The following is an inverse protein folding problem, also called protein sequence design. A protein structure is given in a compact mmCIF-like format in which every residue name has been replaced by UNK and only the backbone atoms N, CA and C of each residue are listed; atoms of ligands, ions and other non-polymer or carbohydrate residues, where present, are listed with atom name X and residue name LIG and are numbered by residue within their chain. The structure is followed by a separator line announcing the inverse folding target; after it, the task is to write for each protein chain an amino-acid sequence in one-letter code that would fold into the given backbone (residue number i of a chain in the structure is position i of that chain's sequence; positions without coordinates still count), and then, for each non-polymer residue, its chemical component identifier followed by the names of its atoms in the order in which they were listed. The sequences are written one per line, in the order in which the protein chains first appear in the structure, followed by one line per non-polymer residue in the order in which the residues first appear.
data_IF_138302327476
#
_entry.id   IF_138302327476
#
_cell.length_a   1.000
_cell.length_b   1.000
_cell.length_c   1.000
_cell.angle_alpha   90.00
_cell.angle_beta   90.00
_cell.angle_gamma   90.00
#
_symmetry.space_group_name_H-M   'P 1'
#
loop_
_entity.id
_entity.type
_entity.pdbx_description
1 polymer ?
#
# COMPACT_ATOMS: atom_id res chain seq x y z
N UNK A 1 -44.45 -29.18 11.00
CA UNK A 1 -43.03 -29.16 12.11
C UNK A 1 -42.61 -28.08 12.16
N UNK A 2 -42.35 -27.17 12.97
CA UNK A 2 -42.03 -25.29 13.07
C UNK A 2 -40.31 -25.85 12.89
N UNK A 3 -39.52 -25.03 12.21
CA UNK A 3 -39.10 -23.73 12.98
C UNK A 3 -37.80 -23.25 13.75
N UNK A 4 -37.00 -23.80 13.42
CA UNK A 4 -35.59 -23.48 14.26
C UNK A 4 -34.48 -23.20 13.45
N UNK A 5 -33.82 -22.09 13.20
CA UNK A 5 -32.59 -22.19 12.86
C UNK A 5 -32.78 -20.19 12.47
N UNK A 6 -32.54 -19.54 13.15
CA UNK A 6 -32.21 -18.21 12.63
C UNK A 6 -32.35 -16.97 14.17
N UNK A 7 -31.38 -17.92 15.41
CA UNK A 7 -32.30 -16.59 16.28
C UNK A 7 -30.57 -15.62 15.36
N UNK A 8 -31.15 -14.11 15.68
CA UNK A 8 -30.51 -13.24 15.24
C UNK A 8 -29.55 -13.05 16.32
N UNK A 9 -28.46 -13.51 16.36
CA UNK A 9 -27.58 -13.00 17.34
C UNK A 9 -27.50 -11.46 17.74
N UNK A 10 -27.45 -10.91 18.38
CA UNK A 10 -26.78 -9.39 18.56
C UNK A 10 -25.33 -9.45 18.88
N UNK A 11 -24.53 -8.31 17.42
CA UNK A 11 -23.11 -8.81 17.27
C UNK A 11 -22.31 -8.13 19.15
N UNK A 12 -21.71 -9.25 19.50
CA UNK A 12 -21.46 -8.63 21.07
C UNK A 12 -20.81 -7.59 20.83
N UNK A 13 -20.38 -7.08 20.16
CA UNK A 13 -19.69 -5.23 19.86
C UNK A 13 -20.29 -4.29 20.55
N UNK A 14 -20.23 -3.55 21.73
CA UNK A 14 -20.83 -2.24 22.45
C UNK A 14 -20.53 -1.74 21.38
N UNK A 15 -20.59 -0.96 20.08
CA UNK A 15 -20.62 0.35 19.49
C UNK A 15 -20.19 2.11 20.39
N UNK A 16 -20.39 1.85 21.35
CA UNK A 16 -20.26 2.73 22.78
C UNK A 16 -18.73 3.26 22.60
N UNK A 17 -17.60 2.12 22.19
CA UNK A 17 -16.26 2.11 22.27
C UNK A 17 -16.20 2.58 20.97
N UNK A 18 -15.60 4.64 20.82
CA UNK A 18 -15.52 5.51 19.96
C UNK A 18 -15.05 4.35 18.64
N UNK A 19 -15.82 4.92 17.39
CA UNK A 19 -15.21 4.58 16.11
C UNK A 19 -14.06 4.65 15.35
N UNK A 20 -12.73 4.93 16.02
CA UNK A 20 -11.28 4.69 16.08
C UNK A 20 -10.82 3.17 16.58
N UNK A 21 -11.71 2.49 17.40
CA UNK A 21 -11.02 1.47 17.54
C UNK A 21 -11.72 0.09 16.68
N UNK A 22 -12.61 0.03 16.05
CA UNK A 22 -12.80 -1.51 15.27
C UNK A 22 -12.03 -1.35 13.96
N UNK A 23 -11.84 -2.75 13.84
CA UNK A 23 -10.96 -3.26 12.46
C UNK A 23 -11.82 -4.06 12.25
N UNK A 24 -11.72 -3.90 10.67
CA UNK A 24 -12.55 -4.88 9.72
C UNK A 24 -11.21 -5.49 8.64
N UNK A 25 -11.38 -6.98 8.83
CA UNK A 25 -10.80 -7.46 7.92
C UNK A 25 -11.19 -8.74 7.20
N UNK A 26 -11.21 -8.12 6.00
CA UNK A 26 -12.41 -8.54 5.08
C UNK A 26 -12.05 -10.46 4.77
N UNK A 27 -13.03 -10.80 4.81
CA UNK A 27 -13.21 -12.72 4.26
C UNK A 27 -13.94 -13.04 3.37
N UNK A 28 -13.34 -14.01 3.08
CA UNK A 28 -14.33 -15.00 1.44
C UNK A 28 -14.33 -13.88 0.81
N UNK A 29 -13.00 -14.02 -0.07
CA UNK A 29 -12.60 -12.96 -1.48
C UNK A 29 -13.22 -13.68 -2.58
N UNK A 30 -14.07 -13.43 -3.27
CA UNK A 30 -14.40 -14.03 -4.18
C UNK A 30 -13.92 -12.95 -5.59
N UNK A 31 -14.28 -13.81 -6.95
CA UNK A 31 -13.37 -12.65 -7.75
C UNK A 31 -14.32 -12.84 -9.02
N UNK A 32 -14.65 -12.17 -10.12
CA UNK A 32 -15.01 -12.41 -11.98
C UNK A 32 -16.54 -12.78 -11.37
N UNK A 33 -17.43 -13.47 -11.76
CA UNK A 33 -18.55 -13.28 -11.94
C UNK A 33 -19.28 -13.49 -10.41
N UNK A 34 -18.17 -14.86 -9.22
CA UNK A 34 -18.96 -14.85 -8.49
C UNK A 34 -18.91 -13.57 -7.62
N UNK A 35 -17.77 -12.53 -7.54
CA UNK A 35 -17.57 -11.22 -6.95
C UNK A 35 -19.19 -10.52 -7.41
N UNK A 36 -19.36 -10.11 -8.55
CA UNK A 36 -20.74 -9.58 -9.51
C UNK A 36 -21.93 -10.23 -8.79
N UNK A 37 -22.07 -11.20 -8.57
CA UNK A 37 -22.95 -12.03 -8.11
C UNK A 37 -23.56 -11.75 -6.72
N UNK A 38 -22.66 -11.84 -5.72
CA UNK A 38 -22.57 -11.81 -4.45
C UNK A 38 -23.03 -10.14 -4.24
N UNK A 39 -22.71 -8.97 -4.78
CA UNK A 39 -22.50 -7.76 -4.67
C UNK A 39 -24.15 -7.57 -5.35
N UNK A 40 -24.76 -8.04 -6.26
CA UNK A 40 -26.02 -7.93 -6.95
C UNK A 40 -26.86 -8.32 -5.72
N UNK A 41 -26.72 -9.77 -5.24
CA UNK A 41 -27.93 -10.12 -3.94
C UNK A 41 -27.66 -9.51 -2.95
N UNK A 42 -26.98 -8.97 -2.62
CA UNK A 42 -26.28 -7.91 -1.66
C UNK A 42 -25.81 -8.96 -0.44
N UNK A 43 -25.05 -10.33 -0.36
CA UNK A 43 -24.66 -11.25 0.10
C UNK A 43 -22.92 -10.91 0.24
N UNK A 44 -22.55 -9.69 -0.46
CA UNK A 44 -21.42 -9.64 -0.49
C UNK A 44 -21.11 -7.68 -0.71
N UNK A 45 -19.95 -7.57 -0.26
CA UNK A 45 -19.74 -5.86 -1.20
C UNK A 45 -18.08 -5.98 -1.80
N UNK A 46 -18.04 -5.57 -2.87
CA UNK A 46 -16.99 -4.94 -3.35
C UNK A 46 -15.61 -4.25 -2.04
N UNK A 47 -14.67 -4.89 -2.80
CA UNK A 47 -13.20 -4.54 -2.35
C UNK A 47 -12.57 -3.02 -2.70
N UNK A 48 -12.60 -2.30 -2.10
CA UNK A 48 -12.27 -1.01 -2.73
C UNK A 48 -12.48 -0.30 -4.22
N UNK A 49 -13.91 -1.12 -4.12
CA UNK A 49 -14.64 -0.70 -5.71
C UNK A 49 -13.51 -1.61 -6.68
N UNK A 50 -12.72 -2.23 -6.88
CA UNK A 50 -12.22 -2.87 -7.54
C UNK A 50 -12.71 -4.62 -8.03
N UNK A 51 -12.09 -5.18 -8.71
CA UNK A 51 -13.04 -6.60 -9.51
C UNK A 51 -13.43 -7.88 -8.40
N UNK A 52 -12.73 -7.47 -6.96
CA UNK A 52 -12.68 -8.66 -6.32
C UNK A 52 -14.05 -8.25 -4.95
N UNK A 53 -15.05 -9.03 -4.47
CA UNK A 53 -15.64 -8.74 -3.47
C UNK A 53 -15.63 -9.64 -2.05
N UNK A 54 -15.89 -9.64 -0.77
CA UNK A 54 -15.83 -10.26 0.31
C UNK A 54 -17.32 -10.52 0.62
N UNK A 55 -17.55 -11.64 1.10
CA UNK A 55 -18.42 -11.69 1.73
C UNK A 55 -19.10 -11.94 2.95
N UNK A 56 -18.31 -11.97 3.55
CA UNK A 56 -17.80 -12.20 5.62
C UNK A 56 -16.67 -10.89 6.06
N UNK A 57 -17.36 -10.30 7.24
CA UNK A 57 -15.52 -9.30 7.92
C UNK A 57 -15.37 -9.84 8.99
N UNK A 58 -14.25 -10.34 8.94
CA UNK A 58 -13.57 -10.48 11.06
C UNK A 58 -14.10 -9.52 11.55
N UNK A 59 -14.92 -8.84 12.44
CA UNK A 59 -14.68 -7.35 12.94
C UNK A 59 -13.75 -7.71 14.62
N UNK A 60 -12.97 -6.68 14.64
CA UNK A 60 -12.43 -6.97 16.21
C UNK A 60 -12.41 -5.39 16.84
N UNK A 61 -12.84 -5.14 18.08
CA UNK A 61 -12.51 -4.22 18.68
C UNK A 61 -10.84 -4.22 19.51
N UNK A 62 -10.95 -2.76 19.13
CA UNK A 62 -9.28 -2.84 19.76
C UNK A 62 -9.09 -1.95 20.91
N UNK A 63 -8.66 -2.55 22.24
CA UNK A 63 -8.63 -2.05 23.79
C UNK A 63 -7.55 -0.96 23.56
N UNK A 64 -7.30 0.26 23.09
CA UNK A 64 -5.90 1.10 23.28
C UNK A 64 -5.27 0.66 22.70
N UNK A 65 -3.85 1.21 22.16
CA UNK A 65 -2.57 0.83 21.04
C UNK A 65 -1.90 -0.25 22.00
N UNK A 66 -1.93 -1.61 21.55
CA UNK A 66 -0.90 -2.79 22.07
C UNK A 66 -1.72 -3.40 23.25
N UNK A 67 -2.64 -3.74 23.64
CA UNK A 67 -3.81 -4.64 24.34
C UNK A 67 -3.70 -5.42 23.31
N UNK A 68 -4.46 -6.67 23.90
CA UNK A 68 -5.26 -7.83 23.98
C UNK A 68 -6.52 -7.69 22.67
N UNK A 69 -6.71 -7.80 21.76
CA UNK A 69 -8.20 -8.05 21.32
C UNK A 69 -8.75 -9.20 21.66
N UNK A 70 -9.66 -8.22 22.15
CA UNK A 70 -10.81 -8.83 23.49
C UNK A 70 -12.03 -9.45 23.08
N UNK A 71 -12.23 -8.33 21.54
CA UNK A 71 -13.72 -9.35 21.17
C UNK A 71 -13.61 -9.44 19.66
N UNK A 72 -13.82 -10.57 18.77
CA UNK A 72 -12.96 -10.80 17.54
C UNK A 72 -14.60 -11.20 16.98
N UNK A 73 -15.68 -11.01 15.78
CA UNK A 73 -16.60 -11.60 15.15
C UNK A 73 -16.43 -11.73 14.31
N UNK A 74 -16.73 -12.99 13.21
CA UNK A 74 -16.78 -13.47 12.13
C UNK A 74 -18.85 -12.82 11.94
N UNK A 75 -18.88 -12.01 11.06
CA UNK A 75 -20.38 -11.34 9.92
C UNK A 75 -20.09 -11.99 8.86
N UNK A 76 -21.16 -12.22 8.54
CA UNK A 76 -21.81 -11.34 7.30
C UNK A 76 -21.91 -10.50 6.63
N UNK A 77 -21.59 -10.29 5.06
CA UNK A 77 -21.81 -9.27 5.07
C UNK A 77 -23.45 -8.74 5.37
N UNK A 78 -24.44 -9.04 5.01
CA UNK A 78 -25.75 -8.46 5.58
C UNK A 78 -25.74 -8.74 6.83
N UNK A 79 -25.32 -9.41 8.08
CA UNK A 79 -25.15 -9.26 9.04
C UNK A 79 -24.37 -7.55 9.64
N UNK A 80 -23.38 -7.76 8.84
CA UNK A 80 -22.30 -6.16 9.54
C UNK A 80 -23.44 -5.08 8.58
N UNK A 81 -24.05 -5.19 7.84
CA UNK A 81 -24.81 -3.99 7.27
C UNK A 81 -26.13 -3.90 7.74
N UNK A 82 -26.44 -4.82 8.95
CA UNK A 82 -27.56 -4.32 9.73
C UNK A 82 -27.24 -3.91 10.93
N UNK A 83 -26.27 -4.86 11.72
CA UNK A 83 -25.53 -3.97 12.75
C UNK A 83 -24.95 -1.89 12.41
N UNK A 84 -24.22 -2.57 11.62
CA UNK A 84 -23.94 -0.83 11.05
C UNK A 84 -25.22 0.23 10.93
N UNK A 85 -26.17 -0.66 10.29
CA UNK A 85 -27.59 0.09 10.87
C UNK A 85 -28.04 0.54 12.22
N UNK A 86 -28.26 -0.17 12.69
CA UNK A 86 -28.70 -0.26 14.08
C UNK A 86 -28.02 0.52 15.17
N UNK A 87 -26.08 0.64 14.93
CA UNK A 87 -25.31 1.37 15.28
C UNK A 87 -25.36 2.96 15.07
N UNK A 88 -25.52 3.12 14.02
CA UNK A 88 -26.19 4.71 13.17
C UNK A 88 -27.17 4.93 14.08
N UNK A 89 -28.01 4.37 14.33
CA UNK A 89 -29.92 4.78 14.97
C UNK A 89 -29.36 4.76 16.09
N UNK A 90 -28.39 4.45 17.31
CA UNK A 90 -27.89 4.81 18.63
C UNK A 90 -26.90 5.67 18.27
N UNK A 91 -26.14 6.13 17.33
CA UNK A 91 -25.17 7.39 17.26
C UNK A 91 -24.03 6.91 17.22
N UNK A 92 -24.06 5.64 16.87
CA UNK A 92 -22.60 5.59 16.20
C UNK A 92 -22.30 5.26 14.64
N UNK A 93 -21.40 6.52 13.88
CA UNK A 93 -21.38 5.94 13.00
C UNK A 93 -19.73 5.38 12.21
N UNK A 94 -19.10 4.31 13.43
CA UNK A 94 -18.34 3.89 13.30
C UNK A 94 -18.25 2.46 12.67
N UNK A 95 -18.87 1.75 12.63
CA UNK A 95 -19.28 0.55 12.04
C UNK A 95 -19.24 0.77 10.32
N UNK A 96 -20.77 1.74 10.06
CA UNK A 96 -20.84 2.03 8.84
C UNK A 96 -19.77 2.71 8.25
N UNK A 97 -18.97 4.07 8.72
CA UNK A 97 -17.59 4.13 8.05
C UNK A 97 -16.82 3.54 7.74
N UNK A 98 -16.13 2.54 8.88
CA UNK A 98 -15.51 0.93 8.60
C UNK A 98 -15.77 -0.10 7.79
N UNK A 99 -16.83 -0.13 7.26
CA UNK A 99 -17.44 -0.73 5.87
C UNK A 99 -17.49 -0.05 4.96
N UNK A 100 -17.62 1.17 4.76
CA UNK A 100 -17.61 2.55 3.87
C UNK A 100 -16.32 2.41 3.00
N UNK A 101 -15.06 2.79 3.88
CA UNK A 101 -13.79 3.11 3.69
C UNK A 101 -13.59 1.81 3.15
N UNK A 102 -13.83 0.62 3.81
CA UNK A 102 -13.43 -1.11 3.10
C UNK A 102 -13.70 -0.92 1.65
N UNK A 103 -14.61 -0.77 1.39
CA UNK A 103 -15.71 -1.41 0.69
C UNK A 103 -15.44 -0.18 -1.29
N UNK A 104 -15.55 1.58 -0.36
CA UNK A 104 -15.64 2.34 -1.42
C UNK A 104 -14.78 2.16 -2.60
N UNK A 105 -14.91 2.65 -3.74
CA UNK A 105 -14.00 3.22 -5.01
C UNK A 105 -12.66 3.72 -4.46
N UNK A 106 -11.99 3.52 -5.18
CA UNK A 106 -10.45 4.42 -4.67
C UNK A 106 -10.46 5.41 -5.84
N UNK A 107 -10.31 6.93 -5.05
CA UNK A 107 -10.50 7.96 -6.16
C UNK A 107 -8.70 7.48 -7.14
N UNK A 108 -9.22 8.94 -8.04
CA UNK A 108 -7.86 9.14 -8.71
C UNK A 108 -6.49 9.24 -7.63
N UNK A 109 -5.56 8.50 -8.09
CA UNK A 109 -3.87 9.03 -7.46
C UNK A 109 -2.49 8.95 -8.65
N UNK A 110 -2.34 10.50 -8.38
CA UNK A 110 -1.51 10.80 -9.21
C UNK A 110 -2.15 10.42 -10.82
N UNK A 111 -3.12 11.12 -11.17
CA UNK A 111 -3.81 10.69 -12.56
C UNK A 111 -4.25 9.35 -13.29
N UNK A 112 -3.57 8.60 -11.52
CA UNK A 112 -3.67 7.12 -12.28
C UNK A 112 -5.29 6.74 -12.06
N UNK A 113 -6.25 6.03 -12.78
CA UNK A 113 -7.80 5.41 -12.38
C UNK A 113 -7.77 4.25 -11.96
N UNK A 114 -7.57 3.91 -10.06
CA UNK A 114 -7.70 3.26 -9.53
C UNK A 114 -8.08 2.17 -9.52
N UNK A 115 -9.35 2.43 -9.93
CA UNK A 115 -11.47 1.82 -9.14
C UNK A 115 -12.52 1.64 -10.57
N UNK A 116 -13.04 1.16 -10.64
CA UNK A 116 -14.61 0.98 -11.38
C UNK A 116 -14.26 0.35 -12.81
N UNK A 117 -15.13 1.01 -13.84
CA UNK A 117 -14.83 0.61 -14.95
C UNK A 117 -14.00 0.74 -15.92
N UNK A 118 -12.67 -0.43 -16.08
CA UNK A 118 -11.86 -0.06 -17.39
C UNK A 118 -10.50 0.29 -16.11
N UNK A 119 -10.70 0.01 -14.87
CA UNK A 119 -9.64 0.16 -14.15
C UNK A 119 -8.83 -0.73 -14.08
N UNK A 120 -7.53 -0.81 -13.63
CA UNK A 120 -6.35 -1.89 -13.83
C UNK A 120 -5.43 -1.49 -12.54
N UNK A 121 -4.85 -2.39 -12.14
CA UNK A 121 -3.71 -2.60 -10.96
C UNK A 121 -2.56 -1.63 -11.89
N UNK A 122 -2.02 -1.12 -11.26
CA UNK A 122 -0.51 0.12 -11.59
C UNK A 122 0.66 -0.70 -11.26
N UNK A 123 1.42 -0.03 -12.57
CA UNK A 123 3.06 -1.14 -11.99
C UNK A 123 3.75 0.64 -12.12
N UNK A 124 4.55 0.57 -10.32
CA UNK A 124 5.07 1.70 -10.31
C UNK A 124 7.00 0.64 -10.69
N UNK A 125 7.80 1.37 -11.65
CA UNK A 125 9.16 0.80 -11.77
C UNK A 125 9.77 1.19 -11.33
N UNK A 126 11.17 0.58 -10.58
CA UNK A 126 11.60 1.21 -9.85
C UNK A 126 13.27 1.27 -10.58
N UNK A 127 13.61 3.17 -10.50
CA UNK A 127 14.79 3.60 -11.44
C UNK A 127 15.68 3.93 -10.25
N UNK A 128 16.68 3.21 -9.55
CA UNK A 128 18.04 3.45 -8.67
C UNK A 128 18.69 4.60 -9.30
N UNK A 129 19.19 5.62 -8.82
CA UNK A 129 20.36 6.76 -9.45
C UNK A 129 21.56 6.76 -8.26
N UNK A 130 21.87 5.31 -8.08
CA UNK A 130 22.87 5.23 -6.85
C UNK A 130 24.70 4.51 -7.55
N UNK A 131 25.09 4.51 -7.03
CA UNK A 131 26.41 3.64 -7.26
C UNK A 131 26.19 2.40 -6.97
N UNK A 132 25.62 2.31 -5.54
CA UNK A 132 25.52 1.01 -4.75
C UNK A 132 24.73 0.24 -5.24
N UNK A 133 23.45 -0.11 -6.78
CA UNK A 133 22.64 -0.36 -6.60
C UNK A 133 22.82 -1.71 -7.05
N UNK A 134 23.10 -2.89 -5.98
CA UNK A 134 23.53 -4.59 -6.17
C UNK A 134 22.20 -5.52 -7.04
N UNK A 135 20.91 -4.43 -7.39
CA UNK A 135 20.23 -5.65 -8.23
C UNK A 135 20.02 -5.27 -9.27
N UNK A 136 20.78 -4.18 -9.82
CA UNK A 136 20.77 -3.26 -11.09
C UNK A 136 22.31 -3.38 -11.99
N UNK A 137 23.79 -4.04 -10.95
CA UNK A 137 25.01 -3.44 -11.45
C UNK A 137 25.35 -2.53 -10.97
N UNK A 138 24.89 -1.43 -10.36
CA UNK A 138 25.77 -0.23 -10.63
C UNK A 138 25.68 0.70 -11.70
N UNK A 139 24.87 0.38 -12.93
CA UNK A 139 25.46 1.07 -14.35
C UNK A 139 24.50 1.91 -14.53
N UNK A 140 23.64 2.18 -13.29
CA UNK A 140 22.71 3.43 -13.63
C UNK A 140 23.23 5.09 -12.72
N UNK A 141 24.49 4.67 -12.56
CA UNK A 141 24.57 5.79 -11.22
C UNK A 141 25.04 7.37 -12.17
N UNK A 142 25.26 7.03 -13.02
CA UNK A 142 25.07 8.88 -14.18
C UNK A 142 23.67 8.70 -14.67
N UNK A 143 23.19 10.22 -14.79
CA UNK A 143 22.14 10.33 -15.27
C UNK A 143 21.69 9.76 -16.36
N UNK A 144 22.65 9.93 -17.80
CA UNK A 144 22.37 9.31 -19.21
C UNK A 144 21.34 7.60 -19.06
N UNK A 145 22.52 6.68 -18.45
CA UNK A 145 21.98 5.27 -17.89
C UNK A 145 20.46 5.04 -17.42
N UNK A 146 20.67 5.71 -16.29
CA UNK A 146 19.13 6.13 -15.43
C UNK A 146 18.06 6.73 -16.19
N UNK A 147 18.31 7.38 -17.15
CA UNK A 147 17.17 8.25 -18.17
C UNK A 147 17.10 7.11 -19.12
N UNK A 148 17.96 6.30 -20.02
CA UNK A 148 17.80 5.26 -20.56
C UNK A 148 17.01 4.05 -20.00
N UNK A 149 17.23 3.63 -18.74
CA UNK A 149 16.54 2.78 -17.89
C UNK A 149 15.20 3.02 -17.62
N UNK A 150 14.98 4.34 -17.08
CA UNK A 150 13.56 4.72 -17.21
C UNK A 150 12.12 4.92 -18.01
N UNK A 151 13.22 5.03 -19.07
CA UNK A 151 12.39 5.22 -20.60
C UNK A 151 11.99 3.57 -20.63
N UNK A 152 13.33 2.81 -20.49
CA UNK A 152 13.26 1.21 -20.87
C UNK A 152 11.49 0.98 -20.02
N UNK A 153 11.45 0.93 -18.56
CA UNK A 153 10.54 0.58 -17.57
C UNK A 153 9.06 1.23 -18.26
N UNK A 154 8.95 2.35 -18.64
CA UNK A 154 8.03 3.08 -19.24
C UNK A 154 7.80 1.94 -20.10
N UNK A 155 8.34 1.31 -21.14
CA UNK A 155 8.20 1.12 -22.64
C UNK A 155 7.87 -0.41 -22.37
N UNK A 156 8.15 -0.98 -21.01
CA UNK A 156 7.75 -2.52 -20.86
C UNK A 156 6.42 -2.05 -19.58
N UNK A 157 5.86 -1.13 -19.82
CA UNK A 157 4.72 -0.73 -19.10
C UNK A 157 4.43 -0.24 -18.16
N UNK A 158 5.20 0.39 -17.14
CA UNK A 158 5.50 0.83 -16.20
C UNK A 158 4.23 2.11 -16.48
N UNK A 159 3.51 2.37 -15.50
CA UNK A 159 2.73 3.07 -15.21
C UNK A 159 3.20 4.90 -14.44
N UNK A 160 3.94 4.70 -13.93
CA UNK A 160 5.04 5.57 -13.22
C UNK A 160 6.45 4.90 -13.31
N UNK A 161 7.15 6.00 -13.28
CA UNK A 161 8.87 5.75 -12.54
C UNK A 161 9.02 6.16 -11.31
N UNK A 162 9.61 5.60 -10.89
CA UNK A 162 10.02 5.75 -9.14
C UNK A 162 11.51 5.74 -8.94
N UNK A 163 11.78 6.97 -8.75
CA UNK A 163 13.40 7.46 -9.04
C UNK A 163 14.06 7.83 -7.98
N UNK A 164 14.80 7.09 -7.32
CA UNK A 164 15.71 6.91 -6.09
C UNK A 164 17.41 6.82 -5.87
N UNK A 165 17.36 8.35 -5.08
CA UNK A 165 18.67 8.81 -5.32
C UNK A 165 19.84 8.09 -3.85
N UNK A 166 19.04 7.95 -2.89
CA UNK A 166 19.44 6.99 -1.80
C UNK A 166 19.35 5.97 -1.45
N UNK A 167 19.81 4.76 -1.27
CA UNK A 167 19.88 3.45 -1.07
C UNK A 167 19.07 3.26 0.25
N UNK A 168 17.82 2.59 0.46
CA UNK A 168 17.06 2.48 1.29
C UNK A 168 17.45 0.94 1.78
N UNK A 169 18.65 0.77 1.71
CA UNK A 169 18.88 -1.25 2.10
C UNK A 169 19.37 -1.33 3.36
N UNK A 170 19.03 -2.25 3.89
CA UNK A 170 19.65 -2.38 5.35
C UNK A 170 21.52 -2.18 5.22
N UNK A 171 21.84 -1.82 6.04
CA UNK A 171 23.69 -1.36 6.24
C UNK A 171 23.84 -0.18 4.74
N UNK A 172 23.06 0.73 4.49
CA UNK A 172 23.29 1.89 3.43
C UNK A 172 23.80 3.05 4.29
N UNK A 173 25.06 3.39 3.71
CA UNK A 173 25.40 4.79 4.14
C UNK A 173 24.47 5.81 4.10
N UNK A 174 23.92 6.66 4.72
CA UNK A 174 23.25 8.20 4.35
C UNK A 174 24.11 8.91 3.19
N UNK A 175 23.64 9.48 2.15
CA UNK A 175 23.97 10.60 1.30
C UNK A 175 23.86 11.74 1.69
N UNK A 176 24.25 12.58 1.29
CA UNK A 176 24.51 14.22 1.37
C UNK A 176 22.97 14.44 0.69
N UNK A 177 22.16 15.37 1.11
CA UNK A 177 20.87 15.67 0.47
C UNK A 177 21.26 16.62 -0.42
N UNK A 178 22.24 17.39 -0.80
CA UNK A 178 22.42 17.95 -2.16
C UNK A 178 23.18 16.59 -3.16
N UNK A 179 23.67 15.75 -3.13
CA UNK A 179 24.10 14.57 -3.57
C UNK A 179 22.87 13.88 -4.09
N UNK A 180 22.32 13.72 -3.34
CA UNK A 180 20.80 13.47 -3.65
C UNK A 180 20.32 14.10 -4.68
N UNK A 181 20.10 15.35 -4.45
CA UNK A 181 19.20 16.07 -5.50
C UNK A 181 20.48 16.25 -6.79
N UNK A 182 21.46 16.26 -7.42
CA UNK A 182 22.38 16.37 -7.88
C UNK A 182 22.57 15.05 -8.79
N UNK A 183 21.98 13.57 -7.94
CA UNK A 183 21.79 12.36 -8.69
C UNK A 183 20.49 11.96 -9.62
N UNK A 184 19.31 12.79 -8.88
CA UNK A 184 17.70 12.57 -9.38
C UNK A 184 17.05 13.54 -10.19
N UNK A 185 17.77 15.16 -10.13
CA UNK A 185 16.94 16.25 -10.29
C UNK A 185 17.18 15.94 -12.49
N UNK A 186 18.40 15.54 -12.78
CA UNK A 186 18.46 15.20 -14.40
C UNK A 186 17.75 14.51 -14.51
N UNK A 187 17.45 13.34 -13.64
CA UNK A 187 16.49 12.32 -14.41
C UNK A 187 15.10 12.40 -14.55
N UNK A 188 14.75 12.97 -13.64
CA UNK A 188 13.54 13.73 -13.23
C UNK A 188 13.25 14.58 -14.28
N UNK A 189 13.83 15.54 -14.66
CA UNK A 189 13.82 17.05 -15.42
C UNK A 189 13.31 16.35 -16.95
N UNK A 190 13.98 14.98 -17.32
CA UNK A 190 14.29 14.68 -18.36
C UNK A 190 12.93 13.70 -18.69
N UNK A 191 12.77 13.03 -17.56
CA UNK A 191 11.27 11.98 -17.77
C UNK A 191 10.36 12.82 -17.91
N UNK A 192 10.29 13.80 -16.66
CA UNK A 192 9.08 14.58 -16.76
C UNK A 192 8.88 15.34 -18.38
N UNK A 193 10.18 15.85 -18.76
CA UNK A 193 10.15 16.51 -20.16
C UNK A 193 9.43 15.24 -21.51
N UNK A 194 9.71 14.74 -21.21
CA UNK A 194 9.04 13.14 -22.44
C UNK A 194 7.55 13.10 -22.14
N UNK A 195 7.50 13.73 -21.07
CA UNK A 195 5.67 13.26 -20.40
C UNK A 195 5.71 12.12 -19.93
N UNK A 196 6.62 11.51 -18.95
CA UNK A 196 6.68 10.18 -18.45
C UNK A 196 5.99 10.96 -16.72
N UNK A 197 5.49 10.24 -16.09
CA UNK A 197 4.71 9.85 -14.61
C UNK A 197 6.32 9.52 -13.77
N UNK A 198 6.68 10.40 -13.33
CA UNK A 198 7.49 9.94 -12.08
C UNK A 198 7.10 10.41 -10.93
N UNK A 199 7.71 9.41 -10.40
CA UNK A 199 7.80 9.33 -8.77
C UNK A 199 8.91 9.67 -7.85
N UNK A 200 9.01 10.31 -6.87
CA UNK A 200 10.15 10.78 -6.17
C UNK A 200 10.23 9.95 -5.09
N UNK A 201 11.75 8.81 -4.55
CA UNK A 201 11.39 7.84 -3.89
C UNK A 201 12.63 8.98 -2.78
N UNK A 202 12.20 9.54 -1.90
CA UNK A 202 12.82 10.35 -0.20
C UNK A 202 12.31 10.39 0.56
N UNK A 203 12.90 10.58 1.67
CA UNK A 203 12.85 11.42 3.28
C UNK A 203 12.88 12.73 3.19
N UNK A 204 13.35 13.53 2.62
CA UNK A 204 14.26 14.89 2.51
C UNK A 204 13.36 15.44 2.24
N UNK A 205 12.87 16.75 2.72
CA UNK A 205 11.96 17.86 2.54
C UNK A 205 12.96 18.56 0.97
N UNK A 206 14.15 18.96 1.50
CA UNK A 206 14.84 19.51 0.40
C UNK A 206 14.87 18.79 -1.13
N UNK A 207 14.84 17.19 -1.03
CA UNK A 207 14.84 16.88 -2.33
C UNK A 207 13.40 16.79 -2.73
N UNK A 208 12.08 16.57 -1.75
CA UNK A 208 11.26 16.84 -2.26
C UNK A 208 10.39 18.19 -3.00
N UNK A 209 10.80 19.05 -2.62
CA UNK A 209 10.53 20.34 -3.26
C UNK A 209 11.33 20.60 -4.28
N UNK A 210 12.64 19.98 -4.62
CA UNK A 210 13.06 20.36 -5.80
C UNK A 210 12.62 19.29 -6.95
N UNK A 211 12.08 18.22 -6.48
CA UNK A 211 11.44 17.22 -7.28
C UNK A 211 9.54 17.61 -7.39
N UNK A 212 9.10 18.50 -6.42
CA UNK A 212 7.84 18.98 -6.68
C UNK A 212 8.27 20.20 -8.21
N UNK A 213 9.17 20.84 -7.58
CA UNK A 213 9.47 21.94 -8.91
C UNK A 213 9.96 21.65 -10.48
N UNK A 214 10.25 20.32 -10.39
CA UNK A 214 10.84 19.70 -11.55
C UNK A 214 9.44 19.18 -11.89
N UNK A 215 8.41 18.98 -10.94
CA UNK A 215 7.27 18.71 -11.99
C UNK A 215 7.11 16.73 -11.44
N UNK A 216 7.13 16.29 -10.66
CA UNK A 216 6.84 15.61 -10.32
C UNK A 216 5.41 14.62 -9.64
N UNK A 217 5.15 13.57 -10.38
CA UNK A 217 3.59 13.16 -10.04
C UNK A 217 3.45 12.60 -8.72
N UNK A 218 4.54 12.22 -7.93
CA UNK A 218 4.01 11.74 -6.56
C UNK A 218 5.51 12.12 -5.90
N UNK A 219 5.01 11.57 -4.62
CA UNK A 219 6.42 11.57 -3.46
C UNK A 219 6.46 10.00 -2.47
N UNK A 220 7.07 9.16 -2.77
CA UNK A 220 7.37 8.20 -1.85
C UNK A 220 8.14 8.64 -0.75
N UNK A 221 7.68 8.12 0.32
CA UNK A 221 8.76 8.31 1.18
C UNK A 221 8.15 6.85 2.38
N UNK A 222 9.48 6.49 2.11
CA UNK A 222 9.89 5.24 3.12
C UNK A 222 9.80 5.30 4.68
N UNK A 223 9.44 6.78 4.99
CA UNK A 223 9.30 6.95 6.66
C UNK A 223 7.80 7.62 6.33
N UNK A 224 6.89 7.62 5.63
CA UNK A 224 5.95 7.92 5.62
C UNK A 224 5.74 9.64 6.24
N UNK A 225 6.51 10.60 5.96
CA UNK A 225 6.75 12.19 6.59
C UNK A 225 7.29 12.16 7.84
N UNK A 226 7.98 11.01 8.20
CA UNK A 226 8.41 11.26 10.14
C UNK A 226 9.87 11.57 10.09
N UNK A 227 10.89 10.92 9.50
CA UNK A 227 12.23 11.51 9.06
C UNK A 227 12.85 13.04 9.45
N UNK A 228 12.31 13.65 8.89
CA UNK A 228 12.29 15.05 8.14
C UNK A 228 11.53 15.64 8.36
N UNK A 229 11.79 16.61 9.61
CA UNK A 229 10.27 17.40 10.38
C UNK A 229 9.92 18.27 9.55
N UNK A 230 9.98 19.03 8.22
CA UNK A 230 10.07 19.70 6.63
C UNK A 230 9.07 19.14 5.79
N UNK A 231 9.01 17.96 5.85
CA UNK A 231 8.17 16.74 5.23
C UNK A 231 6.87 17.09 4.96
N UNK A 232 6.39 17.04 5.80
CA UNK A 232 4.62 17.21 6.40
C UNK A 232 4.21 18.54 5.77
N UNK A 233 4.81 19.58 5.70
CA UNK A 233 4.63 20.96 5.48
C UNK A 233 4.96 20.92 4.03
N UNK A 234 6.20 20.50 3.47
CA UNK A 234 6.47 20.28 2.27
C UNK A 234 5.17 19.68 1.30
N UNK A 235 4.75 18.82 1.77
CA UNK A 235 3.88 17.91 0.92
C UNK A 235 2.32 18.33 1.22
N UNK A 236 2.25 19.85 2.29
CA UNK A 236 0.60 19.73 2.43
C UNK A 236 0.72 21.23 1.40
N UNK A 237 1.87 22.12 1.25
CA UNK A 237 2.28 23.37 0.87
C UNK A 237 2.22 23.11 -0.90
N UNK A 238 1.82 21.89 -1.24
CA UNK A 238 1.75 20.92 -2.76
C UNK A 238 0.59 20.76 -3.26
N UNK A 239 0.30 20.71 -4.40
CA UNK A 239 -0.89 19.46 -4.73
C UNK A 239 -0.64 17.98 -5.05
N UNK A 240 0.91 17.88 -4.89
CA UNK A 240 1.66 16.56 -5.34
C UNK A 240 1.22 15.78 -4.30
N UNK A 241 0.15 14.37 -4.80
CA UNK A 241 0.19 13.03 -4.05
C UNK A 241 1.44 12.26 -2.90
N UNK A 242 1.21 11.81 -1.95
CA UNK A 242 2.13 11.21 -0.77
C UNK A 242 1.40 9.83 -1.14
N UNK A 243 3.10 8.59 -0.85
CA UNK A 243 3.04 7.14 -0.12
C UNK A 243 3.02 7.77 1.01
N UNK A 244 2.49 6.80 2.46
CA UNK A 244 3.03 6.70 3.45
C UNK A 244 3.37 5.71 3.67
N UNK A 245 4.84 5.26 3.75
CA UNK A 245 5.38 3.58 4.20
C UNK A 245 5.32 4.00 5.44
N UNK A 246 5.32 2.20 6.04
CA UNK A 246 5.54 2.02 7.39
C UNK A 246 6.84 1.18 7.72
N UNK A 247 7.78 1.90 7.92
CA UNK A 247 8.76 1.17 8.67
C UNK A 247 9.26 1.33 9.79
N UNK A 248 9.64 -0.23 10.77
CA UNK A 248 10.09 0.20 12.03
C UNK A 248 11.73 0.31 12.03
N UNK A 249 12.01 1.11 13.26
CA UNK A 249 13.41 1.32 13.09
C UNK A 249 14.23 2.10 11.82
N UNK A 250 15.39 2.07 11.99
CA UNK A 250 15.93 3.20 10.63
C UNK A 250 16.67 1.70 9.83
N UNK A 251 16.45 2.55 8.21
CA UNK A 251 17.57 1.01 7.24
C UNK A 251 18.96 0.58 7.65
N UNK A 252 19.65 1.36 8.22
CA UNK A 252 20.52 0.28 9.21
C UNK A 252 20.56 -0.44 10.43
N UNK A 253 19.64 -0.40 10.86
CA UNK A 253 19.37 -1.24 12.65
C UNK A 253 17.69 -1.88 12.06
N UNK A 254 16.85 -1.66 11.25
CA UNK A 254 15.59 -1.96 10.96
C UNK A 254 15.54 -3.60 11.26
N UNK A 255 16.43 -4.83 10.60
CA UNK A 255 16.59 -6.30 10.65
C UNK A 255 17.33 -6.64 12.17
N UNK A 256 17.66 -6.05 12.75
CA UNK A 256 18.31 -6.87 14.04
C UNK A 256 17.69 -7.18 14.67
N UNK A 257 16.79 -6.75 15.11
CA UNK A 257 15.50 -7.48 16.43
C UNK A 257 14.03 -6.67 16.05
N UNK A 258 13.73 -6.81 15.17
CA UNK A 258 12.42 -6.25 14.32
C UNK A 258 11.27 -6.80 15.52
N UNK A 259 10.55 -6.27 16.54
CA UNK A 259 9.38 -7.43 17.03
C UNK A 259 7.94 -6.43 17.27
N UNK A 260 7.10 -7.74 17.55
CA UNK A 260 6.10 -7.05 17.06
C UNK A 260 4.99 -7.85 17.84
N UNK A 261 3.83 -7.64 19.12
CA UNK A 261 2.99 -8.33 18.99
C UNK A 261 1.78 -8.55 18.60
N UNK A 262 1.75 -7.72 17.37
CA UNK A 262 0.74 -8.21 16.06
C UNK A 262 0.75 -7.24 15.36
N UNK A 263 1.46 -8.20 14.06
CA UNK A 263 2.37 -6.87 12.77
C UNK A 263 1.00 -6.38 12.02
N UNK A 264 -0.06 -6.67 12.10
CA UNK A 264 -0.47 -6.12 11.26
C UNK A 264 -1.60 -5.13 11.77
N UNK A 265 -2.14 -5.24 13.25
CA UNK A 265 -2.69 -4.08 13.78
C UNK A 265 -1.54 -3.07 13.96
N UNK A 266 -0.29 -3.54 14.21
CA UNK A 266 0.84 -2.37 14.60
C UNK A 266 0.83 -1.57 13.46
N UNK A 267 1.17 -1.91 12.67
CA UNK A 267 1.55 -1.60 11.06
C UNK A 267 0.21 -0.81 10.49
N UNK A 268 -1.13 -0.95 11.42
CA UNK A 268 -2.37 -0.73 10.41
C UNK A 268 -2.95 0.51 11.24
N UNK A 269 -1.91 0.51 12.67
CA UNK A 269 -2.40 1.82 13.71
C UNK A 269 -1.36 2.70 13.18
N UNK A 270 0.16 2.63 13.13
CA UNK A 270 0.79 3.14 12.79
C UNK A 270 0.27 4.31 11.29
N UNK A 271 -0.10 3.57 10.06
CA UNK A 271 -0.38 4.22 9.32
C UNK A 271 -1.37 4.85 9.36
N UNK A 272 -2.63 4.62 10.53
CA UNK A 272 -3.73 5.62 10.76
C UNK A 272 -3.13 6.67 10.86
N UNK A 273 -2.03 6.73 11.73
CA UNK A 273 -1.28 8.24 12.70
C UNK A 273 -0.93 9.11 11.63
N UNK A 274 -0.04 8.30 10.86
CA UNK A 274 0.57 9.38 9.65
C UNK A 274 -0.71 9.49 8.76
N UNK A 275 -1.88 8.96 8.33
CA UNK A 275 -2.50 9.20 7.63
C UNK A 275 -3.24 10.62 8.31
N UNK A 276 -3.96 10.64 9.84
CA UNK A 276 -4.62 11.56 10.62
C UNK A 276 -3.56 12.99 10.68
N UNK A 277 -2.52 12.44 10.90
CA UNK A 277 -1.38 13.57 10.65
C UNK A 277 -1.26 14.30 9.00
N UNK A 278 -1.28 13.82 8.13
CA UNK A 278 -1.57 14.25 6.61
C UNK A 278 -2.64 15.40 6.76
N UNK A 279 -3.81 14.83 7.18
CA UNK A 279 -5.19 15.58 7.16
C UNK A 279 -4.95 16.53 7.56
N UNK A 280 -5.06 16.69 9.19
CA UNK A 280 -5.11 17.39 10.12
C UNK A 280 -3.85 18.65 9.71
N UNK A 281 -2.81 18.23 8.72
CA UNK A 281 -1.70 19.63 8.04
C UNK A 281 -2.35 19.98 6.52
N UNK A 282 -3.78 19.39 6.28
CA UNK A 282 -4.44 19.95 5.26
C UNK A 282 -3.79 19.33 4.15
N UNK A 283 -3.61 18.06 4.05
CA UNK A 283 -3.34 16.88 2.82
C UNK A 283 -4.77 16.68 2.62
N UNK A 284 -5.39 16.50 1.42
CA UNK A 284 -6.68 16.34 1.20
C UNK A 284 -6.31 14.66 0.91
N UNK A 285 -7.91 13.60 1.52
CA UNK A 285 -7.53 12.38 1.17
C UNK A 285 -7.01 11.59 0.14
N UNK A 286 -7.74 12.40 -0.71
CA UNK A 286 -7.20 11.44 -2.31
C UNK A 286 -6.35 12.04 -2.71
N UNK A 287 -5.01 12.58 -1.86
CA UNK A 287 -3.81 12.77 -2.16
C UNK A 287 -2.98 11.45 -1.24
N UNK A 288 -3.66 10.73 -0.67
CA UNK A 288 -2.92 10.22 0.32
C UNK A 288 -2.61 8.22 0.08
N UNK A 289 -1.71 7.47 -0.08
CA UNK A 289 -2.01 6.66 -0.66
C UNK A 289 -0.99 5.67 0.59
N UNK A 290 -1.05 4.58 1.07
CA UNK A 290 -0.20 4.13 2.04
C UNK A 290 0.53 2.71 1.43
N UNK A 291 2.02 2.30 2.21
CA UNK A 291 2.67 0.88 1.79
C UNK A 291 2.77 0.37 3.05
N UNK A 292 2.22 -1.22 3.28
CA UNK A 292 2.77 -1.73 4.86
C UNK A 292 4.27 -1.98 5.36
N UNK A 293 5.04 -2.04 3.89
CA UNK A 293 6.56 -1.47 4.28
C UNK A 293 7.41 -3.64 4.66
N UNK A 294 6.81 -3.54 3.23
CA UNK A 294 7.32 -5.57 3.68
C UNK A 294 9.02 -5.14 3.22
N UNK A 295 9.49 -5.84 4.20
CA UNK A 295 11.41 -5.79 4.12
C UNK A 295 11.50 -4.77 4.53
N UNK A 296 10.62 -3.94 5.89
CA UNK A 296 11.43 -2.85 6.61
C UNK A 296 11.24 -2.51 8.00
N UNK A 297 11.68 -3.16 8.80
CA UNK A 297 11.84 -3.80 10.16
C UNK A 297 11.34 -5.30 10.56
N UNK A 298 10.79 -6.19 9.43
CA UNK A 298 9.92 -7.25 9.47
C UNK A 298 10.68 -8.78 9.26
N UNK A 299 10.51 -9.45 10.45
CA UNK A 299 10.85 -11.02 9.68
C UNK A 299 10.24 -11.42 8.68
N UNK A 300 10.61 -13.17 8.01
CA UNK A 300 9.87 -13.40 7.07
C UNK A 300 8.52 -13.67 7.39
N UNK A 301 8.25 -14.20 8.58
CA UNK A 301 6.38 -14.77 9.45
C UNK A 301 5.58 -12.96 8.92
N UNK A 302 6.58 -12.10 9.66
CA UNK A 302 5.98 -10.93 9.47
C UNK A 302 5.36 -10.22 8.15
N UNK A 303 6.33 -10.67 7.32
CA UNK A 303 6.04 -10.31 5.99
C UNK A 303 4.60 -11.27 5.23
N UNK A 304 4.53 -12.48 5.60
CA UNK A 304 3.74 -13.01 4.88
C UNK A 304 2.86 -13.02 6.00
N UNK A 305 2.47 -12.90 7.00
CA UNK A 305 1.44 -12.74 7.75
C UNK A 305 0.94 -11.34 7.50
N UNK A 306 1.24 -9.94 7.01
CA UNK A 306 1.15 -8.94 6.34
C UNK A 306 0.65 -9.24 4.67
N UNK A 307 1.08 -9.64 4.13
CA UNK A 307 0.58 -10.09 3.10
C UNK A 307 -0.82 -11.34 2.83
N UNK A 308 -0.86 -11.74 4.00
CA UNK A 308 -2.08 -12.45 3.83
C UNK A 308 -3.16 -11.74 4.57
N UNK A 309 -3.07 -10.98 5.15
CA UNK A 309 -4.09 -9.93 5.99
C UNK A 309 -4.14 -8.43 5.24
N UNK A 310 -3.31 -8.19 4.14
CA UNK A 310 -3.57 -7.17 3.66
C UNK A 310 -4.99 -6.15 3.12
N UNK A 311 -5.70 -6.74 2.46
CA UNK A 311 -7.25 -6.75 2.48
C UNK A 311 -7.56 -5.68 3.90
N UNK A 312 -7.14 -5.94 5.02
CA UNK A 312 -7.54 -5.07 6.15
C UNK A 312 -6.90 -3.68 6.18
N UNK A 313 -6.24 -3.11 5.21
CA UNK A 313 -5.72 -2.17 5.13
C UNK A 313 -6.53 -1.16 4.50
N UNK A 314 -7.13 -1.78 3.70
CA UNK A 314 -8.39 -0.99 2.84
C UNK A 314 -9.75 -0.42 3.77
N UNK A 315 -9.86 -0.71 5.27
CA UNK A 315 -10.32 -0.35 6.36
C UNK A 315 -9.47 1.44 6.20
N UNK A 316 -8.81 1.56 5.43
CA UNK A 316 -7.80 3.09 5.88
C UNK A 316 -8.57 3.86 5.23
N UNK A 317 -9.18 3.83 4.27
CA UNK A 317 -9.75 4.56 3.14
C UNK A 317 -8.89 4.86 2.09
N UNK A 318 -7.47 4.59 2.11
CA UNK A 318 -6.55 5.04 1.04
C UNK A 318 -5.82 3.69 0.01
N UNK A 319 -5.42 4.30 -1.24
CA UNK A 319 -4.71 3.26 -2.31
C UNK A 319 -4.24 2.80 -1.42
N UNK A 320 -3.78 1.13 -1.54
CA UNK A 320 -2.31 0.68 -1.44
C UNK A 320 -0.99 0.57 -2.33
N UNK A 321 -0.01 0.69 -1.94
CA UNK A 321 1.15 0.66 -2.64
C UNK A 321 2.18 -0.47 -2.00
N UNK A 322 2.46 -1.38 -2.95
CA UNK A 322 3.47 -2.53 -2.21
C UNK A 322 4.52 -2.53 -3.47
N UNK A 323 5.80 -2.68 -2.21
CA UNK A 323 6.71 -3.14 -2.64
C UNK A 323 7.69 -4.54 -2.01
N UNK A 324 7.07 -5.28 -3.22
CA UNK A 324 7.72 -6.88 -2.82
C UNK A 324 8.81 -7.48 -3.67
N UNK A 325 8.79 -6.40 -4.60
CA UNK A 325 9.91 -6.84 -5.68
C UNK A 325 11.37 -7.39 -5.24
N UNK A 326 12.31 -8.42 -5.11
CA UNK A 326 13.40 -8.81 -4.97
C UNK A 326 13.89 -8.92 -3.87
N UNK A 327 12.61 -8.91 -2.53
CA UNK A 327 12.74 -8.56 -1.23
C UNK A 327 13.63 -10.30 -0.85
N UNK A 328 14.32 -9.89 0.38
CA UNK A 328 14.78 -10.79 1.43
C UNK A 328 13.95 -11.81 1.90
N UNK A 329 12.84 -12.30 2.08
CA UNK A 329 11.96 -13.24 2.37
C UNK A 329 11.88 -13.83 1.39
N UNK A 330 11.81 -13.35 0.16
CA UNK A 330 11.78 -14.60 -1.10
C UNK A 330 12.41 -15.35 -0.85
N UNK A 331 13.49 -14.53 -0.83
CA UNK A 331 15.00 -15.73 -1.24
C UNK A 331 15.48 -16.59 0.09
N UNK A 332 14.71 -16.13 0.96
CA UNK A 332 14.57 -16.97 2.57
C UNK A 332 13.47 -18.12 2.32
N UNK A 333 12.98 -17.92 1.56
CA UNK A 333 11.71 -18.76 1.18
C UNK A 333 12.01 -20.01 0.36
N UNK A 334 12.88 -19.25 -1.10
CA UNK A 334 13.11 -20.27 -2.08
C UNK A 334 14.46 -20.73 -2.40
N UNK A 335 15.24 -20.39 -1.17
CA UNK A 335 16.69 -20.63 -1.76
C UNK A 335 17.57 -19.59 -2.95
N UNK A 336 17.08 -18.87 -2.95
CA UNK A 336 17.76 -17.93 -4.34
C UNK A 336 18.18 -16.96 -3.59
N UNK A 337 19.79 -16.58 -3.51
CA UNK A 337 20.80 -16.03 -2.55
C UNK A 337 20.49 -14.36 -3.88
N UNK A 338 20.77 -14.26 -5.07
CA UNK A 338 20.36 -13.32 -5.92
C UNK A 338 19.34 -12.43 -6.06
N UNK A 339 18.95 -11.13 -5.24
CA UNK A 339 18.12 -10.86 -5.76
C UNK A 339 17.46 -10.20 -7.26
N UNK A 340 18.19 -10.43 -7.95
CA UNK A 340 17.98 -10.15 -9.45
C UNK A 340 16.91 -11.35 -10.04
N UNK A 341 17.18 -12.62 -9.33
CA UNK A 341 17.07 -14.13 -9.64
C UNK A 341 15.53 -14.40 -9.06
N UNK A 342 15.23 -13.71 -8.60
CA UNK A 342 13.91 -13.60 -7.55
C UNK A 342 12.63 -13.22 -8.55
N UNK A 343 12.62 -13.36 -9.37
CA UNK A 343 11.65 -12.61 -10.76
C UNK A 343 10.38 -13.29 -10.53
N UNK A 344 10.33 -14.46 -10.27
CA UNK A 344 9.48 -15.49 -10.56
C UNK A 344 8.44 -15.81 -8.95
N UNK A 345 9.07 -15.11 -7.93
CA UNK A 345 8.75 -15.02 -6.81
C UNK A 345 8.09 -14.03 -6.30
N UNK A 346 8.83 -12.83 -6.68
CA UNK A 346 8.48 -11.51 -7.04
C UNK A 346 6.80 -11.31 -7.75
N UNK A 347 7.11 -11.93 -8.97
CA UNK A 347 5.57 -11.91 -9.38
C UNK A 347 4.21 -12.82 -8.32
N UNK A 348 4.68 -13.48 -8.21
CA UNK A 348 4.13 -14.54 -7.16
C UNK A 348 3.28 -14.03 -6.21
N UNK A 349 4.50 -13.11 -5.25
CA UNK A 349 4.23 -12.02 -4.26
C UNK A 349 2.91 -10.76 -4.87
N UNK A 350 2.90 -10.40 -6.28
CA UNK A 350 2.39 -9.53 -6.90
C UNK A 350 0.82 -10.20 -7.18
N UNK A 351 1.18 -10.92 -7.35
CA UNK A 351 -0.56 -11.63 -7.76
C UNK A 351 -1.50 -11.83 -6.73
N UNK A 352 -0.65 -12.49 -5.41
CA UNK A 352 -1.11 -12.35 -4.41
C UNK A 352 -1.96 -11.22 -3.60
N UNK A 353 -1.27 -10.26 -4.02
CA UNK A 353 -1.45 -8.40 -3.21
C UNK A 353 -2.76 -8.37 -4.48
N UNK A 354 -2.50 -8.45 -5.79
CA UNK A 354 -3.77 -8.25 -6.22
C UNK A 354 -5.10 -9.21 -5.95
N UNK A 355 -4.93 -10.12 -5.29
CA UNK A 355 -5.88 -11.24 -4.93
C UNK A 355 -6.78 -10.78 -3.31
N UNK A 356 -5.63 -9.81 -2.73
CA UNK A 356 -6.30 -8.65 -1.40
C UNK A 356 -6.64 -6.90 -1.84
N UNK A 357 -6.82 -7.00 -2.86
CA UNK A 357 -7.24 -5.97 -4.13
C UNK A 357 -5.95 -4.41 -3.78
N UNK A 358 -4.98 -4.96 -3.75
CA UNK A 358 -4.11 -4.05 -3.79
C UNK A 358 -3.94 -2.97 -5.47
N UNK A 359 -3.61 -2.01 -5.07
CA UNK A 359 -4.24 -0.73 -6.54
C UNK A 359 -2.94 -0.73 -6.76
N UNK A 360 -1.65 -0.61 -6.34
CA UNK A 360 -0.07 -0.39 -7.15
C UNK A 360 1.18 -1.27 -6.82
N UNK A 361 1.63 -1.97 -7.64
CA UNK A 361 2.70 -3.10 -7.42
C UNK A 361 4.10 -1.95 -7.67
N UNK A 362 5.44 -1.75 -6.88
CA UNK A 362 6.39 -1.17 -7.16
C UNK A 362 7.34 -2.48 -7.48
N UNK A 363 7.99 -2.52 -8.38
CA UNK A 363 8.31 -3.61 -9.30
C UNK A 363 9.44 -2.95 -9.89
N UNK A 364 10.75 -4.30 -10.11
CA UNK A 364 11.75 -4.16 -10.54
C UNK A 364 11.69 -4.90 -12.17
N UNK A 365 10.88 -5.83 -12.26
CA UNK A 365 10.74 -6.65 -13.28
C UNK A 365 9.90 -6.02 -13.75
N UNK A 366 9.39 -5.32 -14.45
CA UNK A 366 8.12 -4.27 -15.38
C UNK A 366 7.57 -5.05 -15.96
N UNK A 367 8.36 -5.76 -17.46
CA UNK A 367 7.63 -6.65 -18.62
C UNK A 367 6.95 -7.84 -17.47
N UNK A 368 7.41 -8.47 -16.66
CA UNK A 368 6.69 -9.82 -16.14
C UNK A 368 5.90 -9.54 -15.04
N UNK A 369 6.15 -8.35 -14.55
CA UNK A 369 4.93 -8.56 -13.52
C UNK A 369 3.42 -7.49 -14.40
N UNK A 370 4.03 -7.08 -15.83
CA UNK A 370 3.33 -6.63 -16.62
C UNK A 370 2.32 -7.81 -17.28
N UNK A 371 2.94 -8.84 -17.94
CA UNK A 371 2.14 -10.06 -18.23
C UNK A 371 1.60 -11.04 -17.44
N UNK A 372 2.04 -11.04 -16.50
CA UNK A 372 1.41 -11.87 -14.82
C UNK A 372 -0.31 -10.75 -14.98
N UNK A 373 0.01 -9.47 -14.99
CA UNK A 373 -1.37 -8.67 -14.60
C UNK A 373 -2.24 -8.82 -15.81
N UNK A 374 -1.63 -9.15 -17.02
CA UNK A 374 -2.93 -8.78 -18.03
C UNK A 374 -3.49 -10.62 -17.92
N UNK A 375 -2.47 -11.26 -17.68
CA UNK A 375 -3.30 -13.00 -17.69
C UNK A 375 -3.93 -12.83 -16.55
N UNK A 376 -4.03 -11.88 -14.80
CA UNK A 376 -4.60 -12.65 -13.91
C UNK A 376 -5.91 -11.71 -13.89
N UNK A 377 -5.90 -10.31 -14.64
CA UNK A 377 -7.25 -9.71 -14.77
C UNK A 377 -7.98 -10.23 -16.09
N UNK A 378 -7.57 -11.73 -17.41
CA UNK A 378 -8.33 -11.94 -18.25
C UNK A 378 -8.69 -13.09 -17.53
N UNK A 379 -8.65 -13.49 -16.49
CA UNK A 379 -8.95 -15.00 -15.77
C UNK A 379 -10.48 -14.32 -14.75
N UNK A 380 -10.62 -12.66 -14.35
CA UNK A 380 -11.47 -12.49 -13.42
C UNK A 380 -12.48 -12.00 -14.76
#
# INVERSE_FOLDING_TARGET
MSGAFAATREPLLDSRTAASRLRLRPFGLVSGAAAIAVCQSGDGLALAGGPLAFTHGLITGVDAPGRAQNDKELLTVPDMLRWATQAARDGDQGPAALIGRTAQPRSTFANMVLSGAGARPRIMGVCNVTPDSFSDGGDHAAPGPAIAFAQQLAGDGADIVDVGGESTRPGADPVAERVEIERVLPVIEELVAHGLPVSIDTRRAGVMRAAIDAGVALINDVSGLSDDPDALDVVAASNVPVVLMHMQGQPNNMQDDPSYADVVQEVYDALAGRIDACLDAGVAPERVAIDPGFGFGKTVAHNLELLTHLAQFHGLGCPIVVGLSRKSFIGALTGEEIPSARTAGSVAAALKALDQGVQIARVHDVAETRQAFDVWRAIL
#
